data_IF_788934842485
#
_entry.id   IF_788934842485
#
_cell.length_a   1.000
_cell.length_b   1.000
_cell.length_c   1.000
_cell.angle_alpha   90.00
_cell.angle_beta   90.00
_cell.angle_gamma   90.00
#
_symmetry.space_group_name_H-M   'P 1'
#
loop_
_entity.id
_entity.type
_entity.pdbx_description
1 polymer ?
#
# COMPACT_ATOMS: atom_id res chain seq x y z
N UNK A 1 -7.88 -12.24 -28.16
CA UNK A 1 -9.00 -11.30 -28.08
C UNK A 1 -9.20 -10.90 -27.01
N UNK A 2 -8.90 -9.22 -27.04
CA UNK A 2 -9.00 -8.52 -25.92
C UNK A 2 -10.19 -8.86 -25.18
N UNK A 3 -10.20 -8.88 -23.24
CA UNK A 3 -11.49 -9.25 -22.67
C UNK A 3 -12.28 -8.18 -23.00
N UNK A 4 -13.61 -7.90 -23.27
CA UNK A 4 -14.37 -6.81 -22.86
C UNK A 4 -14.80 -6.39 -21.46
N UNK A 5 -14.87 -5.00 -21.46
CA UNK A 5 -14.77 -4.14 -20.75
C UNK A 5 -15.61 -4.62 -19.39
N UNK A 6 -16.59 -4.77 -19.79
CA UNK A 6 -17.57 -5.04 -18.56
C UNK A 6 -17.40 -6.71 -18.17
N UNK A 7 -16.87 -7.39 -18.58
CA UNK A 7 -15.91 -8.92 -18.07
C UNK A 7 -15.08 -8.83 -17.10
N UNK A 8 -13.94 -7.47 -17.57
CA UNK A 8 -12.94 -7.50 -17.00
C UNK A 8 -13.40 -6.41 -15.33
N UNK A 9 -13.99 -5.57 -15.34
CA UNK A 9 -14.68 -4.65 -13.78
C UNK A 9 -15.37 -5.91 -13.31
N UNK A 10 -16.41 -6.66 -13.66
CA UNK A 10 -17.11 -7.89 -12.87
C UNK A 10 -15.40 -8.74 -12.49
N UNK A 11 -14.86 -9.57 -12.91
CA UNK A 11 -13.42 -9.93 -12.51
C UNK A 11 -12.74 -9.43 -11.76
N UNK A 12 -12.30 -8.07 -11.82
CA UNK A 12 -11.92 -7.40 -11.55
C UNK A 12 -12.43 -7.02 -9.38
N UNK A 13 -13.80 -6.72 -9.30
CA UNK A 13 -14.42 -6.76 -8.20
C UNK A 13 -14.17 -7.97 -7.38
N UNK A 14 -14.67 -9.27 -8.16
CA UNK A 14 -14.15 -10.45 -7.36
C UNK A 14 -13.20 -10.79 -6.88
N UNK A 15 -12.08 -10.50 -7.76
CA UNK A 15 -10.88 -10.81 -7.44
C UNK A 15 -10.36 -9.64 -5.69
N UNK A 16 -11.11 -8.45 -5.93
CA UNK A 16 -10.71 -7.18 -5.22
C UNK A 16 -11.74 -7.83 -3.92
N UNK A 17 -12.81 -8.51 -3.48
CA UNK A 17 -13.29 -8.92 -2.78
C UNK A 17 -12.59 -10.12 -2.01
N UNK A 18 -12.06 -11.36 -2.96
CA UNK A 18 -11.34 -11.85 -2.19
C UNK A 18 -10.18 -11.71 -1.58
N UNK A 19 -9.22 -10.75 -2.49
CA UNK A 19 -8.12 -9.94 -1.53
C UNK A 19 -8.17 -9.16 0.02
N UNK A 20 -9.73 -8.51 -0.25
CA UNK A 20 -10.32 -8.23 0.83
C UNK A 20 -10.29 -9.20 1.95
N UNK A 21 -10.84 -10.06 1.55
CA UNK A 21 -11.08 -11.15 2.56
C UNK A 21 -9.55 -11.35 3.63
N UNK A 22 -8.96 -11.83 2.48
CA UNK A 22 -7.17 -12.24 2.98
C UNK A 22 -6.86 -11.07 3.86
N UNK A 23 -6.83 -9.73 3.39
CA UNK A 23 -6.66 -8.50 3.84
C UNK A 23 -6.94 -8.25 5.37
N UNK A 24 -8.71 -8.96 5.57
CA UNK A 24 -9.47 -8.85 6.73
C UNK A 24 -8.98 -9.68 7.94
N UNK A 25 -8.25 -11.07 7.39
CA UNK A 25 -7.69 -12.14 7.86
C UNK A 25 -6.96 -11.73 8.89
N UNK A 26 -5.58 -10.87 8.17
CA UNK A 26 -4.66 -10.25 8.45
C UNK A 26 -4.85 -9.51 9.14
N UNK A 27 -6.09 -8.63 9.13
CA UNK A 27 -6.23 -7.21 10.17
C UNK A 27 -6.53 -8.14 11.23
N UNK A 28 -7.49 -8.81 11.38
CA UNK A 28 -7.91 -9.51 12.59
C UNK A 28 -6.73 -9.89 13.59
N UNK A 29 -6.18 -10.86 12.77
CA UNK A 29 -4.81 -11.21 13.09
C UNK A 29 -3.59 -10.66 13.98
N UNK A 30 -3.09 -9.29 12.83
CA UNK A 30 -2.55 -8.26 14.08
C UNK A 30 -3.25 -7.48 14.61
N UNK A 31 -4.46 -6.85 14.77
CA UNK A 31 -5.16 -6.53 16.01
C UNK A 31 -5.57 -7.76 16.78
N UNK A 32 -5.86 -9.00 16.87
CA UNK A 32 -5.41 -10.06 18.01
C UNK A 32 -3.47 -9.96 18.99
N UNK A 33 -3.16 -9.91 17.74
CA UNK A 33 -1.92 -9.62 18.18
C UNK A 33 -1.35 -8.62 19.31
N UNK A 34 -2.02 -7.14 18.83
CA UNK A 34 -1.79 -5.79 19.24
C UNK A 34 -2.69 -5.81 20.58
N UNK A 35 -3.69 -6.63 20.84
CA UNK A 35 -4.43 -6.41 21.82
C UNK A 35 -3.92 -7.47 23.39
N UNK A 36 -3.23 -8.73 22.43
CA UNK A 36 -2.53 -9.29 23.72
C UNK A 36 -1.29 -9.25 24.63
N UNK A 37 -1.17 -7.87 24.09
CA UNK A 37 -0.16 -7.14 24.76
C UNK A 37 -0.33 -6.70 25.72
N UNK A 38 0.22 -7.10 26.83
CA UNK A 38 0.06 -6.92 28.44
C UNK A 38 0.21 -5.10 28.33
N UNK A 39 1.31 -4.77 27.82
CA UNK A 39 1.89 -3.25 28.31
C UNK A 39 1.71 -2.34 26.40
N UNK A 40 0.98 -1.00 26.74
CA UNK A 40 0.06 -0.78 25.88
C UNK A 40 1.03 0.56 25.71
N UNK A 41 2.27 0.61 25.02
CA UNK A 41 3.08 1.91 24.69
C UNK A 41 2.49 2.53 23.93
N UNK A 42 2.98 3.32 23.56
CA UNK A 42 2.87 4.87 22.51
C UNK A 42 2.74 4.68 21.17
N UNK A 43 3.50 3.56 20.87
CA UNK A 43 3.79 3.45 19.40
C UNK A 43 2.45 2.37 19.23
N UNK A 44 2.63 1.14 20.41
CA UNK A 44 1.30 -0.11 19.95
C UNK A 44 0.20 0.70 19.81
N UNK A 45 -0.23 2.03 20.78
CA UNK A 45 -1.57 2.56 20.45
C UNK A 45 -1.29 3.09 19.26
N UNK A 46 -0.63 3.78 18.70
CA UNK A 46 -0.44 5.01 17.31
C UNK A 46 -0.49 3.63 15.77
N UNK A 47 0.22 2.62 16.41
CA UNK A 47 0.25 1.59 15.10
C UNK A 47 -1.09 0.88 15.12
N UNK A 48 -1.75 0.43 16.56
CA UNK A 48 -3.66 0.07 16.07
C UNK A 48 -4.26 1.21 15.46
N UNK A 49 -4.49 2.24 15.64
CA UNK A 49 -5.23 3.32 15.37
C UNK A 49 -5.13 3.34 14.15
N UNK A 50 -3.34 3.41 13.48
CA UNK A 50 -3.46 3.43 12.00
C UNK A 50 -3.92 2.08 11.04
N UNK A 51 -3.95 1.13 11.59
CA UNK A 51 -4.47 -0.48 11.45
C UNK A 51 -6.22 0.17 11.06
N UNK A 52 -6.22 -0.03 12.03
CA UNK A 52 -7.84 0.36 12.06
C UNK A 52 -8.26 1.42 10.74
N UNK A 53 -7.77 2.58 10.94
CA UNK A 53 -7.78 3.72 9.67
C UNK A 53 -8.02 3.00 8.27
N UNK A 54 -6.73 2.29 7.94
CA UNK A 54 -6.28 1.76 6.59
C UNK A 54 -7.88 0.68 6.63
N UNK A 55 -7.66 -0.34 7.80
CA UNK A 55 -9.09 -1.15 7.26
C UNK A 55 -10.34 -0.87 6.69
N UNK A 56 -10.93 0.50 7.54
CA UNK A 56 -11.54 1.34 7.74
C UNK A 56 -12.04 1.93 6.12
N UNK A 57 -10.93 2.01 5.87
CA UNK A 57 -10.52 3.12 4.45
C UNK A 57 -10.55 1.99 3.25
N UNK A 58 -9.86 0.65 3.56
CA UNK A 58 -10.34 -0.58 2.51
C UNK A 58 -11.15 -0.54 2.30
N UNK A 59 -12.42 -0.65 3.59
CA UNK A 59 -13.74 -1.48 3.46
C UNK A 59 -14.54 -0.49 2.81
N UNK A 60 -14.47 0.91 2.79
CA UNK A 60 -15.44 2.06 2.26
C UNK A 60 -14.73 1.62 0.62
N UNK A 61 -13.24 1.54 0.23
CA UNK A 61 -13.25 1.65 -1.16
C UNK A 61 -14.03 0.40 -1.85
N UNK A 62 -13.93 -0.88 -1.14
CA UNK A 62 -14.60 -1.73 -1.67
C UNK A 62 -16.04 -1.94 -1.66
N UNK A 63 -16.89 -1.17 -0.74
CA UNK A 63 -18.08 -0.69 -0.68
C UNK A 63 -18.74 -0.06 -2.09
N UNK A 64 -18.05 1.16 -1.79
CA UNK A 64 -17.59 1.51 -3.17
C UNK A 64 -17.26 1.25 -4.19
N UNK A 65 -16.63 0.55 -4.79
CA UNK A 65 -16.69 -0.26 -6.21
C UNK A 65 -17.68 -0.90 -6.10
N UNK A 66 -17.91 -2.21 -5.40
CA UNK A 66 -19.32 -2.52 -4.99
C UNK A 66 -20.54 -1.46 -5.59
N UNK A 67 -21.18 -0.67 -5.13
CA UNK A 67 -21.41 -0.12 -5.80
C UNK A 67 -21.82 0.71 -6.72
N UNK A 68 -20.88 1.16 -7.11
CA UNK A 68 -20.59 1.49 -8.54
C UNK A 68 -20.62 0.46 -10.06
N UNK A 69 -20.20 -0.94 -9.50
CA UNK A 69 -20.28 -1.71 -10.43
C UNK A 69 -21.79 -2.13 -10.57
N UNK A 70 -22.48 -2.57 -9.21
CA UNK A 70 -23.43 -3.04 -9.23
C UNK A 70 -24.88 -2.55 -9.82
N UNK A 71 -24.04 -0.85 -9.61
CA UNK A 71 -25.35 0.13 -10.72
C UNK A 71 -25.03 0.45 -11.95
N UNK A 72 -23.78 0.37 -12.11
CA UNK A 72 -23.68 0.10 -13.74
C UNK A 72 -23.93 -0.76 -14.49
N UNK A 73 -24.06 -2.36 -13.91
CA UNK A 73 -24.50 -2.95 -14.54
C UNK A 73 -26.08 -3.39 -14.63
N UNK A 74 -26.08 -3.09 -13.41
CA UNK A 74 -28.30 -3.48 -13.53
C UNK A 74 -29.04 -2.28 -13.61
N UNK A 75 -28.43 -0.99 -13.68
CA UNK A 75 -29.29 0.53 -13.47
C UNK A 75 -28.85 0.94 -14.63
N UNK A 76 -27.91 0.88 -15.48
CA UNK A 76 -27.53 1.60 -16.18
C UNK A 76 -26.91 1.42 -18.30
N UNK A 77 -27.51 0.00 -17.84
CA UNK A 77 -26.96 -1.07 -19.06
C UNK A 77 -25.43 -1.25 -19.35
N UNK A 78 -24.76 -1.02 -18.41
CA UNK A 78 -23.15 -1.26 -18.59
C UNK A 78 -22.33 -2.16 -19.57
N UNK A 79 -23.61 -3.66 -19.58
CA UNK A 79 -23.07 -4.62 -20.50
C UNK A 79 -23.36 -3.48 -22.15
N UNK A 80 -23.94 -2.90 -22.65
CA UNK A 80 -24.18 -2.45 -24.01
C UNK A 80 -23.40 -0.61 -24.52
N UNK A 81 -23.88 -0.39 -22.91
CA UNK A 81 -22.36 1.24 -22.68
C UNK A 81 -21.56 0.70 -21.84
N UNK A 82 -20.14 0.39 -22.07
CA UNK A 82 -18.97 0.53 -21.56
C UNK A 82 -18.81 1.90 -20.58
N UNK A 83 -19.01 2.69 -21.33
CA UNK A 83 -18.55 4.01 -21.12
C UNK A 83 -18.88 4.33 -19.35
N UNK A 84 -19.86 3.87 -19.69
CA UNK A 84 -20.94 3.96 -17.67
C UNK A 84 -19.55 3.51 -17.24
N UNK A 85 -18.77 2.69 -17.17
CA UNK A 85 -18.14 1.52 -16.02
C UNK A 85 -16.65 1.91 -16.39
N UNK A 86 -16.52 2.83 -17.41
CA UNK A 86 -14.92 3.63 -17.72
C UNK A 86 -15.09 5.00 -17.23
N UNK A 87 -16.50 5.41 -16.56
CA UNK A 87 -15.73 7.60 -16.17
C UNK A 87 -15.35 7.33 -15.24
N UNK A 88 -14.37 7.79 -14.71
CA UNK A 88 -13.40 7.76 -13.55
C UNK A 88 -13.83 9.18 -13.18
N UNK A 89 -14.48 10.31 -13.76
CA UNK A 89 -14.88 11.30 -13.22
C UNK A 89 -15.85 11.43 -12.28
N UNK A 90 -17.11 10.36 -12.16
CA UNK A 90 -17.73 10.02 -11.30
C UNK A 90 -17.68 10.34 -9.66
N UNK A 91 -17.97 10.68 -8.93
CA UNK A 91 -18.26 11.50 -7.39
C UNK A 91 -17.45 9.83 -7.02
N UNK A 92 -18.14 8.32 -6.83
CA UNK A 92 -18.00 7.48 -6.35
C UNK A 92 -16.06 7.50 -6.48
N UNK A 93 -16.06 7.47 -7.78
CA UNK A 93 -14.51 6.94 -8.05
C UNK A 93 -13.16 8.19 -7.16
N UNK A 94 -13.93 9.31 -7.33
CA UNK A 94 -13.16 10.54 -6.61
C UNK A 94 -13.05 10.45 -5.38
N UNK A 95 -14.05 9.60 -4.97
CA UNK A 95 -14.20 9.69 -2.99
C UNK A 95 -13.35 8.10 -2.66
N UNK A 96 -12.94 7.35 -4.26
CA UNK A 96 -12.18 5.93 -3.86
C UNK A 96 -10.82 7.00 -3.82
N UNK A 97 -10.66 7.31 -4.72
CA UNK A 97 -9.15 8.01 -4.90
C UNK A 97 -8.36 8.69 -3.91
N UNK A 98 -9.49 9.19 -3.01
CA UNK A 98 -8.82 9.96 -1.78
C UNK A 98 -8.84 8.98 -0.90
N UNK A 99 -9.69 7.59 -0.12
CA UNK A 99 -9.24 6.70 -0.08
C UNK A 99 -7.85 6.11 0.24
N UNK A 100 -7.58 6.06 -1.24
CA UNK A 100 -6.45 5.06 -2.03
C UNK A 100 -5.07 6.24 -1.38
N UNK A 101 -5.12 7.67 -1.68
CA UNK A 101 -4.48 8.74 -1.20
C UNK A 101 -4.07 8.73 0.30
N UNK A 102 -4.85 8.56 1.41
CA UNK A 102 -4.87 8.39 2.56
C UNK A 102 -4.09 7.15 3.11
N UNK A 103 -4.01 5.96 2.13
CA UNK A 103 -3.97 4.31 2.75
C UNK A 103 -2.23 4.62 2.16
N UNK A 104 -1.90 4.94 0.97
CA UNK A 104 -0.24 5.06 0.97
C UNK A 104 0.44 6.42 1.34
N UNK A 105 -0.32 7.41 1.84
CA UNK A 105 0.28 8.58 2.62
C UNK A 105 0.76 7.92 4.12
N UNK A 106 -0.69 6.77 4.72
CA UNK A 106 -0.28 5.98 5.92
C UNK A 106 1.03 5.02 5.99
N UNK A 107 0.91 4.08 4.60
CA UNK A 107 1.91 3.33 4.12
C UNK A 107 3.17 3.33 4.37
N UNK A 108 3.77 4.85 3.31
CA UNK A 108 4.78 5.45 2.96
C UNK A 108 4.90 5.51 4.30
N UNK A 109 4.40 6.73 5.11
CA UNK A 109 4.55 7.15 6.60
C UNK A 109 4.96 6.32 7.52
N UNK A 110 4.38 4.85 7.83
CA UNK A 110 5.01 4.04 8.54
C UNK A 110 6.35 3.27 8.31
N UNK A 111 6.75 2.96 6.66
CA UNK A 111 7.84 2.55 6.17
C UNK A 111 9.16 3.72 6.18
N UNK A 112 8.85 4.47 5.77
CA UNK A 112 9.45 5.82 6.45
C UNK A 112 10.24 5.87 8.09
N UNK A 113 9.07 5.89 8.76
CA UNK A 113 9.08 6.12 10.21
C UNK A 113 10.26 5.10 10.74
N UNK A 114 9.93 3.51 10.21
CA UNK A 114 10.96 2.68 10.83
C UNK A 114 12.29 2.91 10.23
N UNK A 115 12.74 3.62 8.72
CA UNK A 115 13.72 3.72 8.57
C UNK A 115 14.49 5.05 9.37
N UNK A 116 13.84 5.89 10.07
CA UNK A 116 14.36 6.86 10.50
C UNK A 116 14.67 6.60 12.25
N UNK A 117 14.05 5.58 12.62
CA UNK A 117 14.06 5.01 14.20
C UNK A 117 14.87 4.42 13.81
N UNK A 118 15.36 3.51 12.99
CA UNK A 118 16.30 2.60 12.88
C UNK A 118 17.91 3.27 12.62
N UNK A 119 17.97 4.53 12.38
CA UNK A 119 19.04 5.59 12.12
C UNK A 119 19.05 6.48 12.82
N UNK A 120 18.86 6.03 14.48
CA UNK A 120 18.85 7.08 15.76
C UNK A 120 18.29 8.44 15.22
N UNK A 121 17.18 8.48 14.45
CA UNK A 121 16.54 9.86 14.36
C UNK A 121 17.17 11.16 13.20
N UNK A 122 17.96 10.43 12.42
CA UNK A 122 18.78 10.87 11.35
C UNK A 122 17.76 11.62 10.75
N UNK A 123 17.61 13.41 10.74
CA UNK A 123 16.99 14.54 10.15
C UNK A 123 17.35 14.25 8.70
N UNK A 124 17.97 13.42 7.77
CA UNK A 124 18.47 13.67 6.47
C UNK A 124 17.50 12.37 6.15
N UNK A 125 17.21 10.84 6.70
CA UNK A 125 16.24 10.02 6.01
C UNK A 125 14.79 10.68 6.09
N UNK A 126 14.35 11.54 6.93
CA UNK A 126 13.26 12.49 7.37
C UNK A 126 13.12 12.96 6.03
N UNK A 127 14.06 14.42 5.78
CA UNK A 127 13.35 15.55 5.04
C UNK A 127 13.67 14.99 3.25
N UNK A 128 14.68 13.75 3.01
CA UNK A 128 14.83 13.04 1.78
C UNK A 128 13.33 12.15 1.50
N UNK A 129 12.61 11.44 2.84
CA UNK A 129 11.44 10.69 2.33
C UNK A 129 10.03 11.36 2.13
N UNK A 130 10.30 12.57 3.33
CA UNK A 130 9.53 14.09 2.97
C UNK A 130 9.03 14.57 1.68
N UNK A 131 10.22 14.72 1.00
CA UNK A 131 10.38 15.26 -0.47
C UNK A 131 9.66 14.10 -1.38
N UNK A 132 9.82 13.10 -1.05
CA UNK A 132 9.14 11.75 -2.44
C UNK A 132 7.37 11.58 -1.77
N UNK A 133 7.54 11.84 -0.57
CA UNK A 133 6.14 11.62 -0.16
C UNK A 133 5.19 12.75 -0.45
N UNK A 134 5.39 13.65 -0.39
CA UNK A 134 4.65 15.40 -0.80
C UNK A 134 4.63 15.32 -2.28
N UNK A 135 5.94 14.91 -3.04
CA UNK A 135 5.86 14.44 -4.18
C UNK A 135 4.30 13.40 -4.81
N UNK A 136 4.24 12.65 -3.87
CA UNK A 136 3.03 11.37 -4.33
C UNK A 136 2.02 12.04 -4.00
N UNK A 137 1.85 12.84 -3.21
CA UNK A 137 0.41 13.80 -2.45
C UNK A 137 0.55 14.84 -3.75
N UNK A 138 1.23 15.43 -4.16
CA UNK A 138 1.09 16.43 -5.74
C UNK A 138 0.50 15.63 -6.28
N UNK A 139 1.13 14.72 -7.07
CA UNK A 139 0.26 14.09 -7.89
C UNK A 139 -0.80 13.51 -7.83
N UNK A 140 -1.20 13.00 -7.12
CA UNK A 140 -2.96 12.73 -6.62
C UNK A 140 -3.35 13.69 -5.96
N UNK A 141 -3.36 14.97 -5.88
CA UNK A 141 -4.38 16.47 -6.19
C UNK A 141 -4.09 16.27 -7.32
N UNK A 142 -3.17 16.49 -8.25
CA UNK A 142 -3.02 17.05 -9.75
C UNK A 142 -3.88 15.42 -10.35
N UNK A 143 -4.53 14.77 -10.51
CA UNK A 143 -4.84 13.16 -10.86
C UNK A 143 -6.91 13.63 -10.05
N UNK A 144 -6.74 14.13 -8.86
CA UNK A 144 -8.12 14.50 -8.34
C UNK A 144 -8.83 15.74 -8.90
N UNK A 145 -8.30 16.86 -9.40
CA UNK A 145 -8.11 18.04 -10.21
C UNK A 145 -8.89 17.88 -11.63
N UNK A 146 -7.69 17.09 -11.94
CA UNK A 146 -8.22 16.26 -13.29
C UNK A 146 -9.50 15.86 -13.32
N UNK A 147 -9.87 14.77 -12.79
CA UNK A 147 -10.63 14.34 -13.23
C UNK A 147 -12.28 14.81 -12.32
N UNK A 148 -11.84 15.59 -11.64
CA UNK A 148 -12.86 16.23 -10.80
C UNK A 148 -13.42 17.71 -11.99
N UNK A 149 -12.51 18.02 -13.30
CA UNK A 149 -12.94 19.07 -13.54
C UNK A 149 -13.38 19.08 -14.95
N UNK A 150 -13.47 17.61 -15.13
CA UNK A 150 -13.74 17.00 -16.42
C UNK A 150 -15.17 17.36 -16.79
N UNK A 151 -15.83 17.71 -17.74
CA UNK A 151 -16.85 17.92 -18.34
C UNK A 151 -17.49 16.20 -19.15
N UNK A 152 -16.76 15.93 -19.51
CA UNK A 152 -16.88 14.61 -20.56
C UNK A 152 -16.79 13.45 -19.71
N UNK A 153 -16.73 12.23 -20.25
CA UNK A 153 -16.63 10.86 -19.60
C UNK A 153 -15.01 11.00 -19.87
N UNK A 154 -14.06 11.03 -18.77
CA UNK A 154 -12.81 10.48 -18.49
C UNK A 154 -12.32 9.45 -17.82
N UNK A 155 -11.17 8.85 -18.81
CA UNK A 155 -10.77 7.30 -18.03
C UNK A 155 -9.18 7.54 -17.32
N UNK A 156 -9.01 7.11 -16.29
CA UNK A 156 -7.27 7.27 -16.20
C UNK A 156 -6.21 6.93 -16.92
N UNK A 157 -6.87 5.58 -17.88
CA UNK A 157 -6.53 5.13 -18.74
C UNK A 157 -5.79 5.63 -20.13
N UNK A 158 -6.97 6.25 -20.71
CA UNK A 158 -6.82 6.81 -21.81
C UNK A 158 -6.36 8.12 -22.08
N UNK A 159 -6.70 8.66 -21.00
CA UNK A 159 -6.23 10.27 -20.64
C UNK A 159 -4.71 10.32 -20.54
N UNK A 160 -4.15 11.20 -21.29
CA UNK A 160 -2.70 11.01 -21.12
C UNK A 160 -2.35 11.92 -19.94
N UNK A 161 -3.14 13.01 -19.21
CA UNK A 161 -2.76 13.23 -18.07
C UNK A 161 -3.14 12.50 -17.13
N UNK A 162 -3.53 11.92 -16.75
CA UNK A 162 -4.18 11.10 -15.48
C UNK A 162 -3.20 9.90 -15.73
N UNK A 163 -2.83 9.90 -16.67
CA UNK A 163 -1.91 8.35 -17.09
C UNK A 163 -0.76 8.80 -16.35
N UNK A 164 -0.40 10.02 -16.77
CA UNK A 164 1.02 10.50 -16.26
C UNK A 164 1.11 11.00 -14.42
N UNK A 165 -0.19 11.15 -13.94
CA UNK A 165 -0.31 11.54 -12.42
C UNK A 165 -0.16 10.26 -11.64
N UNK A 166 -1.17 9.73 -12.23
CA UNK A 166 -1.11 8.16 -11.42
C UNK A 166 -0.12 7.33 -11.52
N UNK A 167 1.08 7.12 -13.13
CA UNK A 167 2.10 6.94 -13.14
C UNK A 167 3.75 6.99 -11.98
N UNK A 168 3.08 9.00 -11.76
CA UNK A 168 4.41 9.45 -10.93
C UNK A 168 3.90 9.12 -9.50
N UNK A 169 2.66 9.02 -9.07
CA UNK A 169 2.32 8.46 -7.83
C UNK A 169 2.74 7.47 -7.72
N UNK A 170 2.58 6.13 -8.39
CA UNK A 170 2.51 4.82 -8.13
C UNK A 170 4.28 5.01 -8.22
N UNK A 171 5.33 5.68 -8.87
CA UNK A 171 6.45 5.37 -9.21
C UNK A 171 7.03 5.76 -7.93
N UNK A 172 6.88 7.35 -7.52
CA UNK A 172 7.56 7.91 -6.10
C UNK A 172 7.31 7.32 -4.70
N UNK A 173 5.85 6.49 -5.11
CA UNK A 173 5.57 5.82 -3.45
C UNK A 173 6.77 4.90 -3.55
N UNK A 174 6.84 3.90 -4.82
CA UNK A 174 7.31 2.40 -5.21
C UNK A 174 9.12 3.47 -4.64
N UNK A 175 9.66 4.55 -5.25
CA UNK A 175 10.99 5.06 -4.87
C UNK A 175 11.29 5.24 -3.03
N UNK A 176 9.89 5.81 -2.45
CA UNK A 176 10.28 6.10 -0.71
C UNK A 176 10.19 4.53 -0.25
N UNK A 177 9.48 3.11 -0.76
CA UNK A 177 9.37 2.11 -0.11
C UNK A 177 11.05 1.48 -0.55
N UNK A 178 11.63 1.97 -1.79
CA UNK A 178 12.76 1.24 -2.27
C UNK A 178 13.76 1.65 -1.36
N UNK A 179 13.62 3.52 -0.89
CA UNK A 179 14.91 4.09 -0.10
C UNK A 179 14.47 3.31 1.08
N UNK A 180 13.37 3.57 1.52
CA UNK A 180 13.47 3.09 3.11
C UNK A 180 13.65 1.98 3.26
N UNK A 181 13.32 0.46 2.26
CA UNK A 181 13.26 -0.65 2.53
C UNK A 181 14.61 -0.72 2.25
N UNK A 182 15.92 -0.41 1.69
CA UNK A 182 17.29 -0.28 1.34
C UNK A 182 18.17 0.17 2.16
N UNK A 183 17.45 1.22 3.43
CA UNK A 183 18.15 1.71 4.85
C UNK A 183 18.12 1.06 5.29
N UNK A 184 16.73 -0.10 5.78
CA UNK A 184 16.50 -1.09 6.54
C UNK A 184 17.77 -1.98 6.71
N UNK A 185 17.70 -2.51 5.09
CA UNK A 185 18.70 -3.55 4.92
C UNK A 185 20.16 -3.37 5.07
N UNK A 186 20.56 -2.01 4.64
CA UNK A 186 21.98 -1.73 5.00
C UNK A 186 22.10 -1.85 6.53
N UNK A 187 21.49 -0.90 7.69
CA UNK A 187 21.38 -0.88 8.90
C UNK A 187 21.63 -2.33 9.43
N UNK A 188 20.61 -3.28 8.88
CA UNK A 188 20.69 -4.69 9.22
C UNK A 188 22.03 -5.63 8.98
N UNK A 189 22.42 -5.10 7.37
CA UNK A 189 23.61 -6.04 7.30
C UNK A 189 24.91 -5.08 8.39
N UNK A 190 24.95 -4.56 8.41
CA UNK A 190 25.80 -3.11 9.25
C UNK A 190 26.34 -3.79 10.40
N UNK A 191 24.69 -3.86 11.37
CA UNK A 191 24.74 -4.41 12.51
C UNK A 191 25.21 -6.08 12.77
N UNK A 192 24.53 -6.55 11.34
CA UNK A 192 24.71 -8.27 11.42
C UNK A 192 26.57 -8.76 11.50
N UNK A 193 27.14 -7.81 10.60
CA UNK A 193 28.81 -7.81 9.90
C UNK A 193 29.22 -7.13 11.85
N UNK A 194 29.09 -5.76 12.34
CA UNK A 194 29.84 -5.79 13.70
C UNK A 194 29.42 -6.61 15.01
N UNK A 195 28.27 -7.32 15.10
CA UNK A 195 28.06 -8.17 15.91
C UNK A 195 28.69 -10.05 16.08
N UNK A 196 28.46 -10.31 14.65
CA UNK A 196 29.32 -11.28 14.18
C UNK A 196 31.17 -11.42 14.59
N UNK A 197 31.16 -10.33 13.93
CA UNK A 197 32.82 -9.69 14.62
C UNK A 197 32.93 -9.40 16.07
N UNK A 198 32.28 -9.07 16.87
CA UNK A 198 32.36 -9.09 18.24
C UNK A 198 31.57 -10.50 19.14
N UNK A 199 31.37 -10.96 18.69
CA UNK A 199 30.43 -12.10 19.21
C UNK A 199 30.95 -14.08 19.07
N UNK A 200 32.50 -13.80 18.62
CA UNK A 200 32.84 -15.29 18.33
C UNK A 200 33.12 -16.17 19.30
N UNK A 201 32.28 -16.11 20.85
CA UNK A 201 32.82 -16.55 21.37
C UNK A 201 31.43 -16.67 22.98
N UNK A 202 30.36 -15.93 22.98
CA UNK A 202 29.93 -15.50 23.88
C UNK A 202 28.10 -16.11 24.15
N UNK A 203 27.64 -16.29 25.43
CA UNK A 203 26.50 -16.52 25.58
C UNK A 203 25.12 -15.72 25.36
N UNK A 204 25.50 -14.66 24.40
CA UNK A 204 24.70 -13.61 24.45
C UNK A 204 23.79 -13.80 22.82
N UNK A 205 23.76 -15.02 21.80
CA UNK A 205 23.39 -15.15 20.87
C UNK A 205 21.93 -15.00 20.36
N UNK A 206 21.22 -15.21 21.50
CA UNK A 206 19.57 -15.72 21.67
C UNK A 206 19.04 -14.42 21.05
N UNK A 207 19.01 -13.17 21.95
CA UNK A 207 18.66 -11.89 21.95
C UNK A 207 19.05 -11.57 20.72
N UNK A 208 20.61 -11.21 20.20
CA UNK A 208 21.30 -10.98 19.04
C UNK A 208 20.08 -11.26 18.08
N UNK A 209 19.81 -12.59 17.77
CA UNK A 209 19.08 -13.48 16.85
C UNK A 209 18.06 -13.07 16.74
N UNK A 210 16.98 -12.88 17.60
CA UNK A 210 15.70 -12.29 17.58
C UNK A 210 16.08 -10.88 17.02
N UNK A 211 16.68 -9.90 16.91
CA UNK A 211 16.81 -8.97 16.50
C UNK A 211 16.94 -8.97 14.60
N UNK A 212 17.82 -9.55 14.56
CA UNK A 212 17.87 -10.07 13.21
C UNK A 212 17.18 -10.83 12.49
N UNK A 213 16.17 -11.46 13.00
CA UNK A 213 14.90 -12.29 12.13
C UNK A 213 13.77 -11.08 12.35
N UNK A 214 13.77 -10.17 12.82
CA UNK A 214 12.50 -9.06 13.05
C UNK A 214 13.11 -8.05 11.45
N UNK A 215 14.82 -7.81 11.71
CA UNK A 215 14.82 -7.34 10.99
C UNK A 215 14.84 -7.52 9.51
N UNK A 216 14.99 -9.29 9.40
CA UNK A 216 14.70 -10.07 7.89
C UNK A 216 13.10 -9.80 7.52
N UNK A 217 12.40 -10.01 8.23
CA UNK A 217 10.83 -9.80 8.12
C UNK A 217 10.66 -8.26 7.69
N UNK A 218 11.50 -7.26 8.55
CA UNK A 218 10.86 -6.42 7.96
C UNK A 218 11.53 -5.62 6.20
N UNK A 219 12.71 -6.19 6.01
CA UNK A 219 12.96 -6.61 4.42
C UNK A 219 12.27 -7.31 3.71
N UNK A 220 12.33 -8.17 3.89
CA UNK A 220 11.16 -9.07 3.25
C UNK A 220 9.76 -8.64 3.07
N UNK A 221 8.83 -7.94 3.99
CA UNK A 221 7.85 -6.87 3.54
C UNK A 221 7.95 -6.03 2.68
N UNK A 222 9.19 -5.16 3.42
CA UNK A 222 9.16 -3.83 2.47
C UNK A 222 9.60 -4.80 0.52
N UNK A 223 10.10 -5.49 0.65
CA UNK A 223 10.32 -5.75 -0.82
C UNK A 223 8.99 -6.09 -1.43
N UNK A 224 7.87 -7.55 -0.78
CA UNK A 224 6.97 -7.47 -1.17
C UNK A 224 6.07 -6.09 -1.43
N UNK A 225 6.33 -4.95 -0.73
CA UNK A 225 5.48 -4.05 -1.24
C UNK A 225 5.97 -3.15 -2.18
N UNK A 226 7.90 -3.32 -2.63
CA UNK A 226 8.29 -2.99 -3.59
C UNK A 226 7.92 -3.70 -4.56
N UNK A 227 7.54 -4.81 -4.45
CA UNK A 227 7.49 -5.49 -5.70
C UNK A 227 5.83 -5.44 -6.28
N UNK A 228 4.95 -5.31 -5.34
CA UNK A 228 3.33 -5.08 -5.55
C UNK A 228 3.66 -3.66 -6.88
N UNK A 229 4.12 -2.65 -5.92
CA UNK A 229 4.31 -1.53 -6.76
C UNK A 229 4.64 -1.42 -8.13
N UNK A 230 5.78 -2.35 -8.34
CA UNK A 230 6.58 -2.69 -9.94
C UNK A 230 5.91 -3.38 -10.72
N UNK A 231 5.22 -4.43 -10.03
CA UNK A 231 4.29 -5.46 -10.81
C UNK A 231 3.01 -4.26 -11.75
N UNK A 232 2.20 -3.33 -10.53
CA UNK A 232 1.86 -2.51 -10.98
C UNK A 232 2.38 -1.54 -11.93
N UNK A 233 3.28 -0.59 -12.02
CA UNK A 233 3.48 0.05 -12.64
C UNK A 233 3.96 -0.59 -14.05
N UNK A 234 4.48 -2.06 -14.19
CA UNK A 234 5.05 -2.65 -15.38
C UNK A 234 3.29 -3.29 -16.02
N UNK A 235 2.11 -3.78 -15.42
CA UNK A 235 1.11 -3.96 -16.02
C UNK A 235 0.26 -2.49 -16.59
N UNK A 236 0.30 -1.07 -15.93
CA UNK A 236 -0.11 0.00 -15.55
C UNK A 236 0.11 0.71 -17.39
N UNK A 237 1.65 0.81 -17.40
CA UNK A 237 1.98 1.18 -18.48
C UNK A 237 2.43 0.00 -19.76
N UNK A 238 2.26 -0.87 -19.50
CA UNK A 238 2.82 -1.82 -20.61
C UNK A 238 1.60 -3.10 -21.13
N UNK A 239 0.28 -3.34 -20.27
CA UNK A 239 -0.66 -3.68 -20.46
C UNK A 239 -2.02 -3.50 -20.71
N UNK A 240 -2.36 -3.09 -22.00
CA UNK A 240 -3.79 -2.22 -22.10
C UNK A 240 -4.70 -2.74 -21.62
N UNK A 241 -5.17 -3.76 -21.43
CA UNK A 241 -6.37 -4.64 -21.64
C UNK A 241 -6.36 -5.25 -19.67
N UNK A 242 -5.55 -5.36 -19.20
CA UNK A 242 -5.33 -5.48 -17.63
C UNK A 242 -5.54 -4.81 -16.84
N UNK A 243 -5.55 -3.27 -17.26
CA UNK A 243 -5.57 -2.66 -16.16
C UNK A 243 -6.65 -2.03 -15.30
N UNK A 244 -7.76 -2.05 -15.90
CA UNK A 244 -9.09 -2.37 -15.13
C UNK A 244 -8.96 -3.67 -14.07
N UNK A 245 -8.81 -4.41 -14.20
CA UNK A 245 -8.00 -5.85 -13.41
C UNK A 245 -7.72 -5.15 -12.11
N UNK A 246 -6.59 -4.69 -12.00
CA UNK A 246 -5.91 -4.11 -11.29
C UNK A 246 -5.60 -2.80 -10.57
N UNK A 247 -6.07 -1.77 -10.57
CA UNK A 247 -6.29 -0.53 -9.93
C UNK A 247 -7.15 -0.94 -8.92
N UNK A 248 -8.56 -1.58 -8.97
CA UNK A 248 -9.36 -2.14 -7.74
C UNK A 248 -8.42 -3.53 -6.44
N UNK A 249 -7.56 -4.00 -7.40
CA UNK A 249 -6.72 -5.21 -6.39
C UNK A 249 -5.54 -4.12 -5.64
N UNK A 250 -5.05 -3.34 -6.31
CA UNK A 250 -4.06 -2.11 -6.06
C UNK A 250 -4.62 -1.87 -4.52
N UNK A 251 -5.77 -1.71 -3.79
CA UNK A 251 -6.04 -1.01 -2.56
C UNK A 251 -5.91 -1.83 -1.50
N UNK A 252 -6.05 -3.36 -1.79
CA UNK A 252 -6.25 -4.48 -0.85
C UNK A 252 -4.67 -4.85 -1.01
N UNK A 253 -3.99 -5.40 -2.02
CA UNK A 253 -2.55 -5.44 -1.92
C UNK A 253 -1.51 -4.86 -1.26
N UNK A 254 -1.78 -3.81 -1.36
CA UNK A 254 -0.60 -2.25 -0.80
C UNK A 254 -0.81 -2.25 0.69
N UNK A 255 -1.94 -2.43 0.90
CA UNK A 255 -2.79 -2.47 2.78
C UNK A 255 -2.00 -3.80 3.01
N UNK A 256 -2.49 -5.17 2.41
CA UNK A 256 -1.97 -6.49 2.52
C UNK A 256 -0.16 -6.64 3.07
N UNK A 257 0.57 -5.73 2.13
CA UNK A 257 1.63 -5.86 2.33
C UNK A 257 1.94 -4.69 3.79
N UNK A 258 1.39 -3.24 3.95
CA UNK A 258 2.28 -2.59 5.00
C UNK A 258 1.26 -3.05 6.33
N UNK A 259 0.21 -4.36 6.41
CA UNK A 259 0.12 -5.20 6.91
C UNK A 259 0.78 -5.71 7.98
N UNK A 260 1.27 -6.88 6.79
CA UNK A 260 2.54 -7.66 7.08
C UNK A 260 3.78 -7.11 7.62
N UNK A 261 3.89 -6.21 6.85
CA UNK A 261 5.45 -5.12 7.53
C UNK A 261 4.83 -4.35 9.10
N UNK A 262 3.86 -4.18 9.22
CA UNK A 262 3.31 -3.85 10.54
C UNK A 262 3.20 -5.08 11.43
N UNK A 263 2.83 -6.24 11.19
CA UNK A 263 2.78 -7.65 12.41
C UNK A 263 4.04 -7.57 12.50
N UNK A 264 5.18 -7.66 11.35
CA UNK A 264 6.25 -7.86 11.69
C UNK A 264 7.69 -7.07 12.43
N UNK A 265 6.91 -5.68 12.60
CA UNK A 265 7.49 -5.08 13.44
C UNK A 265 7.20 -5.10 14.70
N UNK A 266 6.15 -5.88 15.21
CA UNK A 266 5.65 -6.03 16.55
C UNK A 266 6.03 -7.04 17.16
N UNK A 267 6.50 -8.32 16.24
CA UNK A 267 7.15 -9.55 16.87
C UNK A 267 7.90 -9.51 17.97
N UNK A 268 9.20 -8.53 18.35
CA UNK A 268 10.19 -8.14 19.27
C UNK A 268 9.76 -8.08 20.63
N UNK A 269 8.44 -7.67 20.62
CA UNK A 269 7.98 -7.77 22.04
C UNK A 269 7.00 -8.84 22.46
N UNK A 270 6.71 -10.11 21.52
CA UNK A 270 6.08 -11.12 22.13
C UNK A 270 7.13 -12.54 22.74
N UNK A 271 8.21 -12.33 22.90
CA UNK A 271 9.53 -12.59 23.31
C UNK A 271 9.73 -12.49 24.66
N UNK A 272 8.98 -11.39 25.59
CA UNK A 272 9.43 -10.74 27.07
C UNK A 272 8.85 -11.28 27.71
#
# INVERSE_FOLDING_TARGET
MPLPVPHAVFISLVLEIFLYGIYTCLFIGSSYLLLLRRKKTKVIITMTVLNIIMWLMSTGHVTLNFEKTFRGFFWENGIQDSSVLEDDSNPVVLSQLVMECIEFIIGDGIVTWRAWVLWDHDRRILYASSILIMGSVATGIMLFQTLASSSETISIYRNGSTRIWTTSAMVLTLSTNVFATTLIAYRAWVHRRLIRSLTSGFHGAAQVRGKIDILALLIESGTLYCCTWFAMIFVFVFVNSGVYLMIDMLAQLSVSAVLLSLSASLRPFVSV
#
